data_IF_823870724185
#
_entry.id   IF_823870724185
#
_cell.length_a   1.000
_cell.length_b   1.000
_cell.length_c   1.000
_cell.angle_alpha   90.00
_cell.angle_beta   90.00
_cell.angle_gamma   90.00
#
_symmetry.space_group_name_H-M   'P 1'
#
loop_
_entity.id
_entity.type
_entity.pdbx_description
1 polymer ?
#
# COMPACT_ATOMS: atom_id res chain seq x y z
N UNK A 1 8.75 14.12 7.13
CA UNK A 1 8.50 12.98 6.16
C UNK A 1 7.19 12.68 5.65
N UNK A 2 6.96 12.58 4.26
CA UNK A 2 5.66 12.53 3.61
C UNK A 2 5.06 11.09 3.71
N UNK A 3 5.62 10.54 5.04
CA UNK A 3 5.50 9.52 4.83
C UNK A 3 4.73 9.49 6.07
N UNK A 4 5.12 10.65 7.28
CA UNK A 4 4.26 10.55 8.71
C UNK A 4 2.96 11.27 8.04
N UNK A 5 2.66 11.95 7.06
CA UNK A 5 2.00 12.64 6.58
C UNK A 5 0.50 11.66 5.81
N UNK A 6 1.14 10.34 5.22
CA UNK A 6 0.51 9.71 5.21
C UNK A 6 -0.10 9.24 5.62
N UNK A 7 0.25 8.53 6.93
CA UNK A 7 -0.05 8.14 8.41
C UNK A 7 -1.09 8.86 8.43
N UNK A 8 -0.84 9.93 9.67
CA UNK A 8 -1.80 10.88 9.49
C UNK A 8 -3.15 10.74 8.96
N UNK A 9 -2.83 11.36 7.67
CA UNK A 9 -3.96 11.25 6.67
C UNK A 9 -4.80 9.91 7.01
N UNK A 10 -4.30 8.61 6.72
CA UNK A 10 -4.98 7.64 6.97
C UNK A 10 -6.11 7.26 8.11
N UNK A 11 -4.77 8.09 9.69
CA UNK A 11 -5.32 7.77 11.00
C UNK A 11 -6.44 8.64 11.01
N UNK A 12 -6.87 9.96 10.02
CA UNK A 12 -7.83 10.84 10.06
C UNK A 12 -9.04 10.47 9.33
N UNK A 13 -8.79 9.33 8.71
CA UNK A 13 -9.56 9.06 7.53
C UNK A 13 -9.88 9.92 6.40
N UNK A 14 -8.85 10.45 5.64
CA UNK A 14 -8.73 10.82 4.77
C UNK A 14 -8.51 10.31 3.22
N UNK A 15 -8.35 9.58 3.57
CA UNK A 15 -7.74 7.87 2.43
C UNK A 15 -8.95 7.13 2.40
N UNK A 16 -9.17 6.74 1.31
CA UNK A 16 -9.46 5.49 1.10
C UNK A 16 -8.63 4.41 1.91
N UNK A 17 -9.57 3.23 2.17
CA UNK A 17 -8.97 2.38 2.65
C UNK A 17 -9.10 0.94 2.36
N UNK A 18 -9.87 0.79 0.85
CA UNK A 18 -10.52 -0.48 0.30
C UNK A 18 -9.82 0.20 -1.46
N UNK A 19 -8.87 -1.13 -1.81
CA UNK A 19 -8.75 -1.01 -3.17
C UNK A 19 -7.70 -2.16 -3.57
N UNK A 20 -7.40 -1.92 -5.12
CA UNK A 20 -6.57 -3.42 -5.22
C UNK A 20 -4.94 -2.96 -4.73
N UNK A 21 -4.62 -3.93 -4.10
CA UNK A 21 -2.49 -3.98 -4.19
C UNK A 21 -1.93 -4.34 -5.04
N UNK A 22 -0.82 -3.80 -5.67
CA UNK A 22 -0.02 -4.66 -5.81
C UNK A 22 1.33 -4.09 -5.79
N UNK A 23 2.54 -5.14 -5.61
CA UNK A 23 3.52 -4.98 -4.91
C UNK A 23 4.98 -5.56 -6.08
N UNK A 24 5.62 -4.37 -6.42
CA UNK A 24 6.77 -4.66 -7.25
C UNK A 24 6.11 -5.04 -8.78
N UNK A 25 4.57 -4.39 -9.10
CA UNK A 25 3.97 -5.06 -10.27
C UNK A 25 3.31 -6.26 -10.04
N UNK A 26 3.08 -7.07 -8.78
CA UNK A 26 2.73 -8.38 -8.68
C UNK A 26 1.38 -7.86 -7.75
N UNK A 27 0.22 -7.89 -8.56
CA UNK A 27 -1.15 -7.91 -7.84
C UNK A 27 -1.50 -9.04 -6.65
N UNK A 28 -1.98 -8.31 -5.63
CA UNK A 28 -2.34 -9.05 -4.77
C UNK A 28 -4.02 -9.39 -4.59
N UNK A 29 -4.12 -10.67 -4.70
CA UNK A 29 -5.44 -11.33 -4.96
C UNK A 29 -5.51 -11.78 -5.89
N UNK A 30 -6.75 -12.77 -6.35
CA UNK A 30 -7.01 -13.62 -7.62
C UNK A 30 -7.71 -12.62 -8.51
N UNK A 31 -7.36 -12.24 -9.90
CA UNK A 31 -8.20 -11.95 -10.79
C UNK A 31 -9.91 -12.21 -10.91
N UNK A 32 -10.11 -10.78 -9.77
CA UNK A 32 -12.12 -10.64 -9.48
C UNK A 32 -12.09 -10.60 -7.97
N UNK A 33 -10.96 -10.83 -7.34
CA UNK A 33 -10.98 -11.09 -5.85
C UNK A 33 -10.31 -10.16 -5.01
N UNK A 34 -9.78 -9.00 -5.99
CA UNK A 34 -8.75 -8.42 -5.88
C UNK A 34 -8.80 -6.88 -4.75
N UNK A 35 -10.09 -6.91 -4.06
CA UNK A 35 -10.31 -6.22 -3.15
C UNK A 35 -9.94 -6.48 -1.53
N UNK A 36 -8.33 -5.50 -1.30
CA UNK A 36 -8.12 -5.67 0.22
C UNK A 36 -8.59 -4.47 0.67
N UNK A 37 -8.88 -4.13 2.07
CA UNK A 37 -9.10 -3.31 3.03
C UNK A 37 -7.82 -3.26 4.01
N UNK A 38 -7.34 -2.15 3.64
CA UNK A 38 -6.10 -1.48 4.69
C UNK A 38 -6.65 -1.44 6.35
N UNK A 39 -6.66 -2.20 7.44
CA UNK A 39 -7.20 -1.64 8.63
C UNK A 39 -5.86 -1.06 9.68
N UNK A 40 -5.32 -0.34 9.34
CA UNK A 40 -4.11 0.05 9.86
C UNK A 40 -2.41 0.29 8.59
N UNK A 41 -2.06 1.57 9.12
CA UNK A 41 -0.44 2.01 8.63
C UNK A 41 0.33 2.44 9.21
N UNK A 42 1.47 2.45 10.02
CA UNK A 42 2.36 2.16 11.06
C UNK A 42 3.73 2.53 10.97
N UNK A 43 4.36 2.66 11.87
CA UNK A 43 5.66 2.07 11.86
C UNK A 43 6.33 1.59 13.10
N UNK A 44 7.05 1.00 13.11
CA UNK A 44 7.80 -0.08 13.69
C UNK A 44 8.96 0.03 13.99
N UNK A 45 9.99 0.66 14.46
CA UNK A 45 11.64 0.94 13.99
C UNK A 45 11.63 1.29 13.17
N UNK A 46 12.73 1.26 12.03
CA UNK A 46 12.88 1.42 10.20
C UNK A 46 11.84 0.64 9.37
N UNK A 47 10.74 -0.07 10.31
CA UNK A 47 9.85 -1.28 9.65
C UNK A 47 8.84 -0.20 9.15
N UNK A 48 7.74 0.18 8.08
CA UNK A 48 6.57 0.56 7.87
C UNK A 48 5.58 -0.48 7.55
N UNK A 49 4.21 -0.96 8.27
CA UNK A 49 3.69 -1.81 8.76
C UNK A 49 2.15 -1.84 8.25
N UNK A 50 1.61 -2.43 6.87
CA UNK A 50 0.28 -2.10 6.51
C UNK A 50 -0.72 -3.00 7.02
N UNK A 51 -1.78 -3.32 7.69
CA UNK A 51 -2.22 -4.23 8.09
C UNK A 51 -3.44 -4.29 7.37
N UNK A 52 -3.54 -5.77 6.72
CA UNK A 52 -4.97 -5.73 5.79
C UNK A 52 -5.87 -6.59 6.82
N UNK A 53 -7.07 -7.16 6.24
CA UNK A 53 -7.77 -7.80 7.23
C UNK A 53 -7.45 -9.21 7.32
N UNK A 54 -6.59 -9.71 6.80
CA UNK A 54 -6.44 -10.78 6.39
C UNK A 54 -4.68 -11.68 6.28
N UNK A 55 -3.83 -10.43 6.11
CA UNK A 55 -2.55 -10.00 6.13
C UNK A 55 -1.87 -9.13 6.33
N UNK A 56 -0.58 -9.09 6.59
CA UNK A 56 0.59 -7.94 7.17
C UNK A 56 1.46 -8.38 6.12
N UNK A 57 1.38 -6.87 5.29
CA UNK A 57 2.54 -6.52 4.43
C UNK A 57 3.79 -5.62 5.64
N UNK A 58 4.87 -5.87 5.76
CA UNK A 58 6.25 -5.59 6.29
C UNK A 58 7.19 -4.89 5.15
N UNK A 59 7.50 -3.46 5.40
CA UNK A 59 8.34 -3.30 4.27
C UNK A 59 9.29 -2.00 5.03
N UNK A 60 10.26 -2.20 4.33
CA UNK A 60 11.21 -1.01 4.75
C UNK A 60 10.69 0.46 4.77
N UNK A 61 10.93 1.52 4.98
CA UNK A 61 10.48 2.91 5.33
C UNK A 61 11.07 3.37 3.85
N UNK A 62 9.59 3.68 3.22
CA UNK A 62 10.08 4.18 1.61
C UNK A 62 10.92 5.60 1.48
N UNK A 63 11.62 5.28 0.76
CA UNK A 63 11.79 7.16 0.15
C UNK A 63 11.06 7.85 -0.35
N UNK A 64 10.08 7.17 -1.00
CA UNK A 64 9.08 8.36 -1.45
C UNK A 64 8.21 7.98 -1.52
N UNK A 65 7.03 8.70 -1.08
CA UNK A 65 5.59 8.54 -0.88
C UNK A 65 4.80 9.58 -1.70
N UNK A 66 4.15 9.32 -2.16
CA UNK A 66 2.96 9.82 -2.61
C UNK A 66 1.69 9.40 -2.44
N UNK A 67 0.85 10.29 -2.11
CA UNK A 67 -0.66 9.99 -1.98
C UNK A 67 -2.09 10.87 -2.59
N UNK A 68 -2.89 10.22 -3.12
CA UNK A 68 -4.20 11.43 -2.94
C UNK A 68 -5.45 10.23 -2.29
N UNK A 69 -6.70 10.85 -2.62
CA UNK A 69 -8.15 10.27 -2.15
C UNK A 69 -8.10 8.70 -2.54
N UNK A 70 -7.57 8.87 -3.99
CA UNK A 70 -7.78 7.43 -4.52
C UNK A 70 -6.48 6.27 -4.84
N UNK A 71 -5.35 6.84 -4.10
CA UNK A 71 -3.98 5.82 -4.49
C UNK A 71 -3.23 6.41 -3.60
N UNK A 72 -2.50 5.62 -3.20
CA UNK A 72 -0.95 4.83 -2.36
C UNK A 72 0.11 4.71 -3.17
N UNK A 73 1.08 5.33 -3.36
CA UNK A 73 2.14 5.10 -3.78
C UNK A 73 3.65 5.19 -3.12
N UNK A 74 4.24 3.91 -2.64
CA UNK A 74 5.23 4.02 -1.76
C UNK A 74 6.43 3.39 -3.12
N UNK A 75 7.47 4.27 -3.16
CA UNK A 75 8.40 3.78 -4.03
C UNK A 75 9.89 3.63 -3.06
N UNK A 76 10.73 3.23 -3.74
CA UNK A 76 12.19 3.07 -3.03
C UNK A 76 12.23 2.00 -1.60
N UNK A 77 11.62 1.10 -1.64
CA UNK A 77 11.85 0.23 -0.34
C UNK A 77 12.58 -1.50 -0.54
N UNK A 78 13.47 -1.18 0.06
CA UNK A 78 14.91 -2.31 0.62
C UNK A 78 14.32 -3.96 0.25
N UNK A 79 13.25 -3.79 1.57
CA UNK A 79 12.16 -4.93 1.07
C UNK A 79 11.07 -4.61 1.37
N UNK A 80 10.03 -6.15 0.78
CA UNK A 80 8.53 -5.93 1.10
C UNK A 80 8.58 -7.42 1.25
N UNK A 81 8.22 -7.59 2.50
CA UNK A 81 7.34 -9.07 3.01
C UNK A 81 5.67 -8.88 3.27
N UNK A 82 4.98 -9.92 2.62
CA UNK A 82 3.86 -10.20 3.10
C UNK A 82 3.35 -11.51 3.51
N UNK A 83 2.92 -11.35 4.60
CA UNK A 83 3.01 -12.74 5.89
C UNK A 83 4.79 -13.07 6.26
N UNK A 84 5.00 -14.48 5.30
CA UNK A 84 6.09 -14.57 5.12
C UNK A 84 7.07 -14.72 3.90
N UNK A 85 5.88 -14.04 2.72
CA UNK A 85 6.76 -14.42 1.50
C UNK A 85 7.15 -12.90 1.37
N UNK A 86 8.77 -12.56 1.05
CA UNK A 86 9.42 -11.71 0.21
C UNK A 86 9.18 -11.32 -1.06
N UNK A 87 9.06 -10.11 -1.52
CA UNK A 87 8.54 -10.00 -2.69
C UNK A 87 10.01 -9.22 -3.16
N UNK A 88 10.60 -9.34 -4.46
CA UNK A 88 11.68 -8.50 -5.20
C UNK A 88 11.85 -7.78 -5.53
N UNK A 89 12.46 -6.90 -5.81
CA UNK A 89 12.58 -4.94 -6.05
C UNK A 89 12.58 -5.73 -8.34
N UNK A 90 11.90 -4.96 -8.56
CA UNK A 90 11.74 -4.75 -10.01
C UNK A 90 11.53 -3.34 -10.46
N UNK A 91 12.56 -3.31 -11.17
CA UNK A 91 12.73 -2.13 -12.16
C UNK A 91 11.80 -1.56 -12.62
N UNK A 92 11.37 0.29 -12.37
CA UNK A 92 10.47 0.78 -12.49
C UNK A 92 9.14 0.47 -12.21
N UNK A 93 9.36 -0.40 -11.15
CA UNK A 93 8.09 -0.79 -10.57
C UNK A 93 7.45 -0.27 -9.31
N UNK A 94 6.80 0.15 -8.96
CA UNK A 94 6.23 1.12 -7.45
C UNK A 94 6.25 -0.05 -6.14
N UNK A 95 6.94 0.42 -5.09
CA UNK A 95 7.27 -1.04 -4.13
C UNK A 95 6.02 -1.38 -3.74
N UNK A 96 5.34 -0.70 -3.39
CA UNK A 96 3.58 -0.64 -2.65
C UNK A 96 2.56 0.50 -3.35
N UNK A 97 1.96 -0.70 -4.45
CA UNK A 97 0.79 0.67 -4.63
C UNK A 97 -0.27 0.08 -4.25
N UNK A 98 -1.55 0.98 -4.03
CA UNK A 98 -2.91 1.01 -3.61
C UNK A 98 -3.82 1.79 -4.39
N UNK A 99 -4.76 1.10 -5.58
CA UNK A 99 -5.76 1.46 -6.09
C UNK A 99 -6.83 1.24 -6.20
N UNK A 100 -7.70 2.22 -5.78
CA UNK A 100 -9.04 2.26 -5.43
C UNK A 100 -10.08 2.19 -7.02
N UNK A 101 -10.36 1.11 -7.25
CA UNK A 101 -11.06 1.27 -8.43
C UNK A 101 -12.57 1.88 -8.13
N UNK A 102 -13.22 1.63 -6.87
CA UNK A 102 -14.16 1.61 -6.92
C UNK A 102 -15.05 3.22 -6.78
N UNK A 103 -13.78 3.99 -6.97
CA UNK A 103 -14.04 5.61 -7.05
C UNK A 103 -14.03 6.00 -8.53
N UNK A 104 -13.21 5.71 -9.29
CA UNK A 104 -13.24 5.72 -10.64
C UNK A 104 -14.72 5.76 -11.08
N UNK A 105 -15.25 4.41 -11.26
CA UNK A 105 -16.38 3.20 -11.61
C UNK A 105 -17.75 4.44 -11.64
N UNK A 106 -17.31 5.79 -10.42
CA UNK A 106 -18.48 6.55 -10.42
C UNK A 106 -18.53 7.87 -11.27
N UNK A 107 -17.29 7.84 -12.35
CA UNK A 107 -16.99 9.82 -12.45
C UNK A 107 -17.23 9.15 -13.93
N UNK A 108 -18.53 8.20 -14.59
CA UNK A 108 -19.30 7.76 -15.82
C UNK A 108 -20.64 7.82 -15.91
#
# INVERSE_FOLDING_TARGET
MDLDKLINAFKNKELQTLGVISIYGNYFGKPGDTISTIKDIYKRDETLVIELNNKTILMSLPKKVSYNYYSIDLEESDFIKVDDKEYFYKENEKAFHLYNWSAQSKAH
#
